data_IF_883237764135
#
_entry.id   IF_883237764135
#
_cell.length_a   1.000
_cell.length_b   1.000
_cell.length_c   1.000
_cell.angle_alpha   90.00
_cell.angle_beta   90.00
_cell.angle_gamma   90.00
#
_symmetry.space_group_name_H-M   'P 1'
#
loop_
_entity.id
_entity.type
_entity.pdbx_description
1 polymer ?
#
# COMPACT_ATOMS: atom_id res chain seq x y z
N UNK A 1 -14.92 5.71 -0.04
CA UNK A 1 -14.00 5.38 -0.55
C UNK A 1 -12.47 4.94 -0.06
N UNK A 2 -11.68 4.05 0.21
CA UNK A 2 -10.74 3.96 1.37
C UNK A 2 -9.82 4.74 1.29
N UNK A 3 -9.28 5.59 0.24
CA UNK A 3 -8.01 6.34 0.30
C UNK A 3 -8.52 7.61 0.88
N UNK A 4 -9.75 8.02 0.58
CA UNK A 4 -9.92 9.18 1.17
C UNK A 4 -10.17 9.01 3.37
N UNK A 5 -10.51 7.17 3.42
CA UNK A 5 -10.25 7.31 5.05
C UNK A 5 -8.58 7.31 5.35
N UNK A 6 -7.63 6.43 4.64
CA UNK A 6 -6.46 6.39 4.61
C UNK A 6 -5.82 8.22 4.91
N UNK A 7 -5.84 8.95 3.58
CA UNK A 7 -6.34 10.34 3.77
C UNK A 7 -6.23 11.31 5.05
N UNK A 8 -7.44 10.69 5.83
CA UNK A 8 -7.82 11.08 6.84
C UNK A 8 -7.08 10.50 8.30
N UNK A 9 -6.68 9.44 8.30
CA UNK A 9 -6.18 9.00 9.28
C UNK A 9 -4.54 9.39 9.11
N UNK A 10 -4.09 9.90 8.08
CA UNK A 10 -2.65 10.75 7.97
C UNK A 10 -2.85 11.80 8.87
N UNK A 11 -3.79 12.30 8.19
CA UNK A 11 -4.07 14.18 9.00
C UNK A 11 -4.50 14.33 10.40
N UNK A 12 -5.27 12.73 11.00
CA UNK A 12 -5.16 12.71 12.36
C UNK A 12 -3.84 12.38 13.10
N UNK A 13 -2.71 12.18 12.43
CA UNK A 13 -1.36 12.19 12.70
C UNK A 13 -0.73 13.53 12.95
N UNK A 14 -0.80 14.07 11.82
CA UNK A 14 -0.23 16.00 11.83
C UNK A 14 -1.25 16.53 10.98
N UNK A 15 -0.81 17.66 10.45
CA UNK A 15 -1.00 18.35 9.50
C UNK A 15 -0.38 18.04 8.30
N UNK A 16 -0.68 17.85 7.34
CA UNK A 16 0.46 17.94 5.95
C UNK A 16 -0.37 18.52 5.21
N UNK A 17 0.93 18.58 3.87
CA UNK A 17 0.68 19.13 2.71
C UNK A 17 0.61 18.30 1.87
N UNK A 18 -0.02 18.31 0.28
CA UNK A 18 -0.11 17.11 -0.82
C UNK A 18 1.33 16.49 -1.15
N UNK A 19 2.11 16.93 -1.07
CA UNK A 19 3.18 16.80 -0.98
C UNK A 19 4.37 15.46 0.25
N UNK A 20 3.77 16.04 1.42
CA UNK A 20 3.84 15.19 2.57
C UNK A 20 3.22 13.76 2.45
N UNK A 21 1.58 13.79 2.36
CA UNK A 21 0.72 12.71 1.77
C UNK A 21 1.15 12.22 0.95
N UNK A 22 1.83 12.09 -0.09
CA UNK A 22 3.00 11.61 -1.13
C UNK A 22 3.67 11.00 -0.75
N UNK A 23 4.72 11.86 0.13
CA UNK A 23 5.98 10.94 0.44
C UNK A 23 5.11 9.43 1.23
N UNK A 24 4.33 9.68 2.36
CA UNK A 24 3.73 8.77 2.98
C UNK A 24 3.13 7.78 2.56
N UNK A 25 2.56 7.91 1.10
CA UNK A 25 1.89 6.75 0.41
C UNK A 25 3.10 5.99 -0.30
N UNK A 26 3.97 6.49 -0.50
CA UNK A 26 5.05 6.14 -1.49
C UNK A 26 6.59 5.51 -0.92
N UNK A 27 6.45 5.61 1.09
CA UNK A 27 7.28 5.18 1.90
C UNK A 27 6.64 4.47 2.98
N UNK A 28 5.62 4.59 3.71
CA UNK A 28 4.90 4.05 4.66
C UNK A 28 3.51 3.22 4.44
N UNK A 29 2.81 3.42 3.65
CA UNK A 29 1.53 3.42 2.76
C UNK A 29 1.65 2.38 1.74
N UNK A 30 2.60 2.22 0.75
CA UNK A 30 2.68 1.78 -0.16
C UNK A 30 2.93 0.23 -0.12
N UNK A 31 2.74 -0.51 0.71
CA UNK A 31 2.75 -1.87 0.22
C UNK A 31 1.29 -2.56 0.98
N UNK A 32 0.44 -1.83 1.18
CA UNK A 32 -0.89 -1.91 1.38
C UNK A 32 -2.07 -1.21 0.45
N UNK A 33 -1.19 0.11 0.23
CA UNK A 33 -2.42 1.06 -0.51
C UNK A 33 -1.33 1.64 -1.76
N UNK A 34 -1.55 1.49 -2.60
CA UNK A 34 -0.58 2.64 -3.85
C UNK A 34 -1.50 3.99 -4.13
N UNK A 35 -1.42 4.84 -4.55
CA UNK A 35 -2.40 5.71 -4.94
C UNK A 35 -1.17 6.97 -5.62
N UNK A 36 -1.58 7.45 -6.88
CA UNK A 36 -0.73 7.91 -7.25
C UNK A 36 -1.19 9.82 -6.71
N UNK A 37 -0.19 10.93 -7.36
CA UNK A 37 -0.18 12.11 -6.75
C UNK A 37 -1.19 12.67 -7.26
N UNK A 38 -2.19 12.32 -8.69
CA UNK A 38 -3.74 12.96 -9.42
C UNK A 38 -4.41 12.53 -8.33
N UNK A 39 -4.54 11.16 -7.38
CA UNK A 39 -5.83 10.65 -6.90
C UNK A 39 -5.47 11.74 -5.40
N UNK A 40 -4.40 11.48 -4.71
CA UNK A 40 -4.00 11.84 -3.61
C UNK A 40 -4.53 13.73 -3.77
N UNK A 41 -4.64 14.70 -4.67
CA UNK A 41 -4.89 15.65 -4.38
C UNK A 41 -6.13 15.85 -5.11
N UNK A 42 -6.95 15.10 -5.65
CA UNK A 42 -8.35 14.78 -6.18
C UNK A 42 -8.90 14.89 -4.88
N UNK A 43 -8.54 13.95 -4.19
CA UNK A 43 -8.85 13.18 -2.49
C UNK A 43 -8.83 14.62 -2.08
N UNK A 44 -8.08 14.77 -1.56
CA UNK A 44 -7.94 15.78 -0.74
C UNK A 44 -9.12 17.03 -0.95
N UNK A 45 -9.03 17.92 -2.25
CA UNK A 45 -9.99 18.82 -2.52
C UNK A 45 -11.53 18.15 -2.05
N UNK A 46 -11.75 17.33 -2.41
CA UNK A 46 -13.04 16.58 -1.74
C UNK A 46 -13.28 16.84 -0.60
N UNK A 47 -12.39 16.20 -0.02
CA UNK A 47 -12.38 16.22 1.71
C UNK A 47 -12.55 18.11 2.33
N UNK A 48 -11.78 18.99 1.46
CA UNK A 48 -12.00 20.01 1.66
C UNK A 48 -13.54 20.55 1.77
N UNK A 49 -13.99 19.89 0.45
CA UNK A 49 -15.43 20.80 0.00
C UNK A 49 -16.79 20.22 0.64
N UNK A 50 -16.15 18.72 1.04
CA UNK A 50 -16.89 17.91 2.40
C UNK A 50 -16.56 18.43 3.68
N UNK A 51 -15.57 18.62 4.12
CA UNK A 51 -15.68 20.10 5.29
C UNK A 51 -15.05 18.77 6.14
N UNK A 52 -14.55 17.62 6.02
CA UNK A 52 -13.51 16.57 6.68
C UNK A 52 -12.16 16.78 6.62
N UNK A 53 -11.62 18.09 5.70
CA UNK A 53 -10.17 18.57 6.49
C UNK A 53 -10.75 19.98 5.83
N UNK A 54 -9.56 21.02 6.67
CA UNK A 54 -9.64 21.71 6.42
C UNK A 54 -7.86 22.29 5.67
N UNK A 55 -7.77 23.47 4.84
CA UNK A 55 -6.41 24.02 4.38
C UNK A 55 -6.61 25.16 4.17
N UNK A 56 -5.01 25.58 5.06
CA UNK A 56 -4.30 26.76 5.07
C UNK A 56 -2.72 27.13 4.31
N UNK A 57 -3.21 28.27 4.13
CA UNK A 57 -2.07 28.40 3.28
C UNK A 57 -0.79 28.61 3.93
N UNK A 58 0.88 28.48 4.40
CA UNK A 58 1.51 28.59 4.97
C UNK A 58 2.69 29.23 4.05
N UNK A 59 2.44 30.51 4.49
CA UNK A 59 3.80 30.98 3.68
C UNK A 59 5.10 30.85 3.78
N UNK A 60 5.97 30.27 2.80
CA UNK A 60 7.38 30.18 2.36
C UNK A 60 8.01 31.18 2.53
N UNK A 61 9.41 30.89 3.34
CA UNK A 61 9.83 32.30 3.47
C UNK A 61 11.27 31.75 3.05
N UNK A 62 11.34 30.51 1.88
CA UNK A 62 12.73 30.86 1.36
C UNK A 62 12.16 29.84 0.04
N UNK A 63 10.84 28.96 0.43
CA UNK A 63 10.36 28.32 -0.56
C UNK A 63 9.03 28.95 -0.86
N UNK A 64 7.83 28.17 -2.02
CA UNK A 64 7.06 28.86 -2.48
C UNK A 64 6.29 28.31 -1.08
N UNK A 65 4.67 29.34 -1.19
CA UNK A 65 3.82 29.06 -0.24
C UNK A 65 2.97 27.50 -0.35
N UNK A 66 2.84 26.67 0.68
CA UNK A 66 2.60 25.43 1.00
C UNK A 66 0.94 25.39 1.30
N UNK A 67 -0.04 24.65 0.44
CA UNK A 67 -1.07 24.18 1.10
C UNK A 67 -0.68 22.94 2.20
N UNK A 68 -1.27 23.28 3.54
CA UNK A 68 -1.34 22.28 4.70
C UNK A 68 -2.78 22.42 5.11
N UNK A 69 -3.00 20.89 5.05
CA UNK A 69 -4.12 20.56 5.83
C UNK A 69 -4.33 19.53 6.92
N UNK A 70 -5.59 20.17 7.52
CA UNK A 70 -5.91 19.27 8.97
C UNK A 70 -7.20 18.88 8.89
N UNK A 71 -7.04 17.49 9.47
CA UNK A 71 -8.69 16.83 9.90
C UNK A 71 -8.88 17.73 10.98
N UNK A 72 -10.23 17.71 10.32
CA UNK A 72 -11.99 18.97 11.08
C UNK A 72 -12.59 17.75 12.25
N UNK A 73 -13.02 17.87 13.09
CA UNK A 73 -13.50 17.64 14.26
C UNK A 73 -14.71 16.09 13.12
N UNK A 74 -15.22 16.64 12.43
CA UNK A 74 -16.46 16.02 11.08
C UNK A 74 -15.63 14.64 11.00
N UNK A 75 -14.57 15.49 10.00
CA UNK A 75 -13.44 14.49 9.29
C UNK A 75 -12.85 13.07 10.51
N UNK A 76 -12.64 13.69 11.97
CA UNK A 76 -12.23 12.94 12.71
C UNK A 76 -13.42 11.72 12.98
N UNK A 77 -14.71 12.36 12.99
CA UNK A 77 -15.92 11.26 13.35
C UNK A 77 -16.24 10.60 12.08
N UNK A 78 -15.82 10.75 11.38
CA UNK A 78 -16.46 10.20 10.24
C UNK A 78 -15.27 9.27 9.68
N UNK A 79 -14.02 9.29 10.22
CA UNK A 79 -12.83 8.12 10.18
C UNK A 79 -13.50 7.04 10.96
N UNK A 80 -13.44 7.68 12.68
CA UNK A 80 -13.74 6.46 13.77
C UNK A 80 -15.11 5.91 13.18
N UNK A 81 -16.30 5.95 12.55
CA UNK A 81 -17.33 5.61 12.21
C UNK A 81 -17.12 4.54 11.31
N UNK A 82 -15.73 4.63 10.49
CA UNK A 82 -15.58 4.01 9.50
C UNK A 82 -14.63 2.42 10.01
N UNK A 83 -14.10 3.42 10.85
CA UNK A 83 -12.77 2.00 11.64
C UNK A 83 -13.65 1.19 12.14
N UNK A 84 -14.77 1.65 12.95
CA UNK A 84 -15.77 0.60 13.80
C UNK A 84 -16.72 0.21 12.86
N UNK A 85 -16.52 0.19 11.21
CA UNK A 85 -17.86 -0.76 10.66
C UNK A 85 -17.15 -1.76 10.01
N UNK A 86 -18.65 -2.74 9.45
CA UNK A 86 -18.39 -3.92 9.55
C UNK A 86 -17.38 -3.80 8.03
N UNK A 87 -16.15 -4.96 7.96
CA UNK A 87 -15.69 -5.20 7.02
C UNK A 87 -16.59 -5.68 5.55
N UNK A 88 -16.55 -5.26 4.83
CA UNK A 88 -17.09 -5.60 3.15
C UNK A 88 -15.90 -6.65 2.64
N UNK A 89 -16.35 -7.74 3.03
CA UNK A 89 -15.07 -8.82 1.62
C UNK A 89 -15.24 -8.32 0.36
N UNK A 90 -14.29 -7.59 -0.19
CA UNK A 90 -13.97 -7.42 -1.54
C UNK A 90 -13.06 -8.95 -2.08
N UNK A 91 -13.28 -9.44 -3.23
CA UNK A 91 -13.02 -10.61 -4.10
C UNK A 91 -11.55 -9.91 -4.30
N UNK A 92 -10.16 -10.79 -4.32
CA UNK A 92 -9.22 -10.44 -4.69
C UNK A 92 -8.85 -10.39 -5.99
N UNK A 93 -8.03 -9.78 -6.71
CA UNK A 93 -8.31 -9.40 -7.97
C UNK A 93 -7.04 -9.75 -8.38
N UNK A 94 -6.19 -11.09 -8.49
CA UNK A 94 -4.61 -10.60 -9.05
C UNK A 94 -4.02 -11.45 -10.63
N UNK A 95 -3.81 -10.17 -11.09
CA UNK A 95 -3.66 -10.63 -12.34
C UNK A 95 -2.50 -11.81 -12.69
N UNK A 96 -1.38 -11.38 -12.05
CA UNK A 96 -0.84 -12.65 -11.94
C UNK A 96 -1.24 -14.22 -11.80
N UNK A 97 -1.93 -14.44 -10.74
CA UNK A 97 -2.91 -15.46 -10.60
C UNK A 97 -3.77 -15.96 -11.96
N UNK A 98 -4.95 -14.89 -11.67
CA UNK A 98 -5.39 -15.11 -13.53
C UNK A 98 -4.47 -15.79 -14.78
N UNK A 99 -3.47 -15.30 -14.81
CA UNK A 99 -2.30 -15.96 -15.69
C UNK A 99 -2.46 -17.08 -15.96
N UNK A 100 -1.45 -17.40 -14.44
CA UNK A 100 -1.44 -18.82 -14.13
C UNK A 100 -2.24 -19.52 -14.12
N UNK A 101 -3.30 -19.53 -13.56
CA UNK A 101 -4.71 -20.23 -14.09
C UNK A 101 -4.96 -20.59 -15.63
N UNK A 102 -4.63 -19.73 -16.36
CA UNK A 102 -4.56 -19.87 -18.07
C UNK A 102 -3.03 -20.23 -18.99
N UNK A 103 -2.04 -20.80 -18.30
CA UNK A 103 -1.04 -20.82 -18.55
C UNK A 103 -0.64 -22.05 -19.09
N UNK A 104 -1.48 -22.64 -19.31
CA UNK A 104 -1.74 -24.02 -20.14
C UNK A 104 -1.21 -23.63 -21.84
N UNK A 105 -1.54 -22.77 -22.02
CA UNK A 105 -1.59 -22.06 -23.53
C UNK A 105 -0.23 -21.52 -23.58
N UNK A 106 0.69 -21.32 -22.84
CA UNK A 106 2.16 -21.07 -23.01
C UNK A 106 2.96 -22.01 -22.90
N UNK A 107 4.13 -22.28 -23.79
CA UNK A 107 5.13 -23.03 -23.48
C UNK A 107 6.01 -23.01 -22.26
N UNK A 108 6.76 -23.91 -21.94
CA UNK A 108 7.46 -24.43 -20.63
C UNK A 108 8.76 -22.44 -20.23
N UNK A 109 9.06 -22.44 -21.37
CA UNK A 109 10.06 -21.16 -21.16
C UNK A 109 8.68 -20.09 -20.92
N UNK A 110 7.34 -19.88 -21.52
CA UNK A 110 6.57 -19.14 -20.70
C UNK A 110 6.20 -18.96 -19.45
N UNK A 111 6.02 -20.13 -19.48
CA UNK A 111 5.11 -19.88 -17.81
C UNK A 111 6.57 -19.49 -16.58
N UNK A 112 7.90 -20.17 -17.27
CA UNK A 112 8.68 -19.69 -16.72
C UNK A 112 9.15 -18.51 -16.27
N UNK A 113 9.21 -17.89 -17.34
CA UNK A 113 9.05 -16.01 -17.38
C UNK A 113 8.07 -15.99 -17.14
N UNK A 114 6.84 -15.85 -16.70
CA UNK A 114 6.26 -15.43 -16.06
C UNK A 114 6.11 -15.61 -14.29
N UNK A 115 6.29 -17.01 -13.77
CA UNK A 115 6.84 -16.65 -12.91
C UNK A 115 8.09 -16.01 -12.57
N UNK A 116 9.29 -16.19 -12.96
CA UNK A 116 10.91 -15.39 -12.80
C UNK A 116 10.11 -13.84 -12.15
N UNK A 117 9.25 -13.07 -13.30
CA UNK A 117 8.79 -11.83 -12.79
C UNK A 117 8.19 -11.62 -12.36
N UNK A 118 7.43 -12.87 -11.61
CA UNK A 118 6.47 -12.42 -10.23
C UNK A 118 7.01 -12.40 -9.14
N UNK A 119 8.69 -13.48 -9.38
CA UNK A 119 9.14 -13.72 -8.23
C UNK A 119 10.27 -12.52 -8.16
N UNK A 120 10.66 -11.75 -9.44
CA UNK A 120 11.36 -10.79 -9.40
C UNK A 120 11.09 -9.39 -8.97
N UNK A 121 9.52 -8.98 -8.65
CA UNK A 121 8.81 -8.58 -8.51
C UNK A 121 8.42 -8.41 -6.79
N UNK A 122 8.35 -9.23 -6.02
CA UNK A 122 8.35 -10.20 -4.71
C UNK A 122 9.53 -9.79 -4.26
N UNK A 123 10.96 -10.20 -5.17
CA UNK A 123 11.75 -9.69 -4.06
C UNK A 123 12.33 -8.39 -3.74
N UNK A 124 11.85 -7.49 -4.80
CA UNK A 124 12.09 -6.24 -5.01
C UNK A 124 10.99 -5.59 -3.85
N UNK A 125 9.99 -5.92 -3.78
CA UNK A 125 8.66 -5.71 -2.47
C UNK A 125 9.48 -5.74 -1.46
N UNK A 126 9.77 -7.26 -0.74
CA UNK A 126 10.77 -7.98 0.24
C UNK A 126 11.48 -6.55 0.52
N UNK A 127 13.03 -6.35 -0.60
CA UNK A 127 13.81 -5.62 -0.30
C UNK A 127 13.51 -4.32 0.54
N UNK A 128 12.54 -3.57 0.15
CA UNK A 128 11.64 -2.00 0.10
C UNK A 128 10.90 -2.18 1.59
N UNK A 129 10.21 -3.84 1.96
CA UNK A 129 10.12 -4.04 3.11
C UNK A 129 10.63 -3.71 4.04
N UNK A 130 11.42 -4.81 4.30
CA UNK A 130 12.87 -4.82 5.19
C UNK A 130 13.71 -3.54 5.38
N UNK A 131 14.31 -2.93 4.12
CA UNK A 131 14.63 -1.74 4.16
C UNK A 131 13.63 -0.62 5.40
N UNK A 132 12.40 -0.74 5.19
CA UNK A 132 11.38 0.38 5.46
C UNK A 132 11.41 -0.17 7.65
N UNK A 133 11.36 -1.48 7.36
CA UNK A 133 11.92 -2.58 8.90
C UNK A 133 12.52 -1.50 9.22
N UNK A 134 14.05 -1.79 9.10
CA UNK A 134 15.19 -1.52 9.63
C UNK A 134 15.34 -0.03 10.32
N UNK A 135 14.75 1.03 8.64
CA UNK A 135 14.41 2.66 9.40
C UNK A 135 13.18 2.72 10.38
N UNK A 136 12.58 1.99 10.71
CA UNK A 136 11.84 2.30 11.80
C UNK A 136 12.02 2.21 13.09
N UNK A 137 11.58 3.18 14.16
CA UNK A 137 11.89 3.19 15.07
C UNK A 137 11.13 2.20 16.08
N UNK A 138 11.62 1.86 17.35
CA UNK A 138 11.13 0.70 18.66
C UNK A 138 9.56 1.43 18.39
N UNK A 139 8.15 0.71 18.25
CA UNK A 139 6.87 1.47 18.58
C UNK A 139 7.07 2.03 20.03
N UNK A 140 6.98 2.89 20.39
CA UNK A 140 6.46 3.34 21.84
C UNK A 140 5.11 3.60 22.11
N UNK A 141 4.05 3.37 21.03
CA UNK A 141 2.49 4.32 21.27
C UNK A 141 1.66 2.86 20.55
N UNK A 142 0.39 2.91 21.24
CA UNK A 142 -0.89 2.16 20.97
C UNK A 142 -0.31 1.86 19.05
N UNK A 143 -0.63 3.06 18.38
CA UNK A 143 -0.74 3.72 17.17
C UNK A 143 0.62 3.20 16.30
N UNK A 144 1.64 3.68 16.86
CA UNK A 144 3.17 3.20 16.02
C UNK A 144 2.99 1.15 15.84
N UNK A 145 2.44 0.71 17.38
CA UNK A 145 2.42 -0.85 16.90
C UNK A 145 1.22 -1.32 16.29
N UNK A 146 0.32 -1.01 16.02
CA UNK A 146 -0.54 -0.88 14.69
C UNK A 146 -0.03 -0.68 13.62
N UNK A 147 0.18 0.12 13.26
CA UNK A 147 1.56 0.38 11.86
C UNK A 147 2.07 -0.63 11.74
N UNK A 148 3.10 -0.99 12.85
CA UNK A 148 4.08 -2.16 12.45
C UNK A 148 3.66 -3.12 12.05
N UNK A 149 2.35 -3.62 13.12
CA UNK A 149 1.95 -4.33 13.01
C UNK A 149 1.24 -4.90 11.20
N UNK A 150 1.09 -3.67 10.33
CA UNK A 150 0.74 -3.43 9.00
C UNK A 150 1.93 -3.95 8.37
N UNK A 151 2.97 -3.65 8.47
CA UNK A 151 4.36 -3.51 8.31
C UNK A 151 4.91 -5.28 8.25
N UNK A 152 4.78 -5.57 9.37
CA UNK A 152 5.28 -7.32 9.39
C UNK A 152 3.99 -7.92 8.42
N UNK A 153 2.54 -7.79 8.67
CA UNK A 153 1.73 -8.80 7.54
C UNK A 153 2.40 -8.64 6.24
N UNK A 154 2.90 -6.98 5.52
CA UNK A 154 3.29 -7.13 4.56
C UNK A 154 4.68 -8.06 3.80
N UNK A 155 5.75 -8.15 5.19
CA UNK A 155 6.90 -8.66 5.29
C UNK A 155 6.36 -10.17 5.11
N UNK A 156 5.60 -10.71 5.54
CA UNK A 156 4.67 -12.35 5.92
C UNK A 156 4.30 -12.62 4.61
N UNK A 157 3.55 -11.90 4.21
CA UNK A 157 2.64 -12.33 2.89
C UNK A 157 3.68 -12.46 1.46
N UNK A 158 4.40 -11.68 1.82
CA UNK A 158 5.76 -11.43 0.58
C UNK A 158 7.09 -12.74 0.73
N UNK A 159 6.82 -12.97 1.90
CA UNK A 159 7.82 -14.34 2.30
C UNK A 159 7.15 -15.42 1.86
N UNK A 160 5.78 -15.32 2.40
CA UNK A 160 4.73 -16.78 1.74
C UNK A 160 4.57 -17.04 0.50
N UNK A 161 4.63 -15.72 -0.42
CA UNK A 161 4.29 -15.67 -1.81
C UNK A 161 5.54 -16.45 -2.67
N UNK A 162 7.28 -15.61 -1.68
CA UNK A 162 8.32 -16.54 -2.54
C UNK A 162 8.26 -18.13 -1.86
N UNK A 163 8.33 -18.04 -1.05
CA UNK A 163 7.77 -19.55 -0.82
C UNK A 163 6.88 -20.68 -1.68
N UNK A 164 5.91 -19.66 -1.79
CA UNK A 164 4.98 -20.55 -3.12
C UNK A 164 5.10 -20.58 -4.69
N UNK A 165 5.90 -18.88 -4.77
CA UNK A 165 6.72 -19.20 -6.43
C UNK A 165 7.83 -20.67 -6.34
N UNK A 166 8.28 -20.55 -5.21
CA UNK A 166 9.36 -21.78 -5.55
C UNK A 166 9.21 -23.20 -5.70
N UNK A 167 7.73 -23.17 -4.92
CA UNK A 167 7.14 -24.63 -5.48
C UNK A 167 6.89 -24.63 -6.62
N UNK A 168 6.36 -23.81 -7.29
CA UNK A 168 6.07 -24.02 -8.87
C UNK A 168 7.30 -24.17 -9.59
N UNK A 169 8.59 -23.87 -9.01
CA UNK A 169 9.32 -24.94 -10.27
C UNK A 169 9.63 -25.79 -10.23
N UNK A 170 9.27 -26.65 -8.94
CA UNK A 170 9.00 -28.37 -8.54
C UNK A 170 7.96 -28.29 -9.70
N UNK A 171 7.24 -28.01 -9.81
CA UNK A 171 5.88 -28.19 -10.63
C UNK A 171 6.36 -28.22 -12.27
N UNK A 172 6.89 -27.45 -12.61
CA UNK A 172 7.37 -27.36 -14.26
C UNK A 172 8.73 -28.37 -14.04
N UNK A 173 9.65 -28.80 -13.18
CA UNK A 173 10.55 -29.46 -13.72
C UNK A 173 10.02 -30.89 -13.98
N UNK A 174 8.92 -30.97 -12.73
CA UNK A 174 8.35 -32.90 -12.83
C UNK A 174 7.97 -33.40 -14.05
N UNK A 175 7.13 -32.06 -14.76
CA UNK A 175 6.84 -32.42 -16.14
C UNK A 175 7.83 -32.55 -16.88
N UNK A 176 8.39 -31.91 -17.11
CA UNK A 176 9.92 -32.44 -17.98
C UNK A 176 11.24 -33.76 -18.12
N UNK A 177 10.45 -33.99 -16.65
CA UNK A 177 10.96 -34.98 -16.35
C UNK A 177 10.27 -36.99 -16.98
N UNK A 178 8.90 -36.42 -17.30
CA UNK A 178 8.19 -37.37 -17.53
C UNK A 178 7.85 -37.59 -19.31
N UNK A 179 8.92 -36.76 -20.09
CA UNK A 179 8.59 -37.30 -21.62
C UNK A 179 10.29 -37.40 -22.07
#
# INVERSE_FOLDING_TARGET
MILSRIILGLLAMAPMSGADLKRHFDTTVHHFWAADKAQIYRTLAALVDEGLASVTVVPGTTAPDRQEHRLTDTGLAALVAWLGADLERQPERDAFIARLFLAESLDEDGVARLVARRRQAALEQLAALEALEAATPAARTRGERLRLATLDHGLRHTRTELDWLDSLDAIAAAEGAQR
#
